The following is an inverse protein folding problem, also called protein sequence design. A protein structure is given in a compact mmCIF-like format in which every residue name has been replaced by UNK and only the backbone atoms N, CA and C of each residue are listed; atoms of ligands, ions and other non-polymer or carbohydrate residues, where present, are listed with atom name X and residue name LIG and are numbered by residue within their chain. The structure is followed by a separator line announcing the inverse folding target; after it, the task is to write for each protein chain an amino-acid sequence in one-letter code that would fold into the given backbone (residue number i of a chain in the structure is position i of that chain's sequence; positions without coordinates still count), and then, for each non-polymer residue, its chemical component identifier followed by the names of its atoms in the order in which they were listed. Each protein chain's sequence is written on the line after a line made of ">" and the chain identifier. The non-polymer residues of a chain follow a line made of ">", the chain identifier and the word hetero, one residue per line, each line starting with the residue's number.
data_IF_402455697066
#
_entry.id   IF_402455697066
#
_cell.length_a   1.000
_cell.length_b   1.000
_cell.length_c   1.000
_cell.angle_alpha   90.00
_cell.angle_beta   90.00
_cell.angle_gamma   90.00
#
_symmetry.space_group_name_H-M   'P 1'
#
loop_
_entity.id
_entity.type
_entity.pdbx_description
1 polymer ?
#
# COMPACT_ATOMS: atom_id res chain seq x y z
N UNK A 1 2.95 -13.33 -7.39
CA UNK A 1 4.00 -11.78 -7.19
C UNK A 1 3.61 -10.93 -8.01
N UNK A 2 3.89 -11.29 -10.07
CA UNK A 2 3.38 -10.26 -10.69
C UNK A 2 1.61 -10.35 -10.55
N UNK A 3 0.97 -10.91 -10.01
CA UNK A 3 -0.39 -10.58 -10.35
C UNK A 3 -1.08 -9.72 -8.87
N UNK A 4 -0.37 -9.55 -8.17
CA UNK A 4 -0.01 -8.28 -7.30
C UNK A 4 0.50 -7.16 -7.76
N UNK A 5 1.41 -7.18 -8.61
CA UNK A 5 1.99 -5.96 -9.41
C UNK A 5 1.27 -5.78 -10.47
N UNK A 6 0.47 -6.30 -10.94
CA UNK A 6 -0.37 -6.33 -12.37
C UNK A 6 -1.61 -5.57 -11.96
N UNK A 7 -2.54 -6.11 -10.72
CA UNK A 7 -3.43 -5.32 -10.01
C UNK A 7 -3.33 -3.81 -9.67
N UNK A 8 -2.00 -3.74 -9.07
CA UNK A 8 -1.33 -2.39 -8.37
C UNK A 8 -1.31 -1.10 -9.56
N UNK A 9 -1.40 -2.16 -10.33
CA UNK A 9 -0.52 -0.91 -12.11
C UNK A 9 -2.30 -0.87 -12.68
N UNK A 10 -3.17 -1.83 -12.81
CA UNK A 10 -3.93 -1.12 -13.84
C UNK A 10 -5.10 -0.61 -12.65
N UNK A 11 -5.16 -0.67 -11.63
CA UNK A 11 -6.06 0.05 -10.14
C UNK A 11 -5.04 1.12 -9.97
N UNK A 12 -5.84 2.55 -10.06
CA UNK A 12 -4.75 3.30 -9.41
C UNK A 12 -4.71 3.69 -8.02
N UNK A 13 -5.65 3.14 -7.15
CA UNK A 13 -5.79 3.20 -5.98
C UNK A 13 -6.74 2.09 -5.08
N UNK A 14 -6.24 0.70 -4.85
CA UNK A 14 -6.29 -0.04 -3.88
C UNK A 14 -6.39 -0.22 -2.33
N UNK A 15 -7.18 -0.67 -2.05
CA UNK A 15 -7.22 -0.83 -0.23
C UNK A 15 -6.78 -2.28 0.09
N UNK A 16 -5.98 -2.35 1.20
CA UNK A 16 -5.30 -3.92 1.50
C UNK A 16 -6.14 -4.34 1.11
N UNK A 17 -7.22 -4.65 1.22
CA UNK A 17 -8.24 -5.49 1.26
C UNK A 17 -9.04 -5.35 -0.08
N UNK A 18 -9.25 -4.59 -0.60
CA UNK A 18 -9.19 -5.02 -2.05
C UNK A 18 -8.38 -5.81 -3.09
N UNK A 19 -7.18 -5.42 -2.77
CA UNK A 19 -6.18 -5.77 -3.29
C UNK A 19 -5.53 -7.49 -2.78
N UNK A 20 -5.94 -7.74 -1.79
CA UNK A 20 -6.06 -8.69 -1.04
C UNK A 20 -7.40 -9.63 -1.66
N UNK A 21 -8.62 -9.23 -1.55
CA UNK A 21 -9.26 -9.57 -2.49
C UNK A 21 -10.02 -10.20 -4.07
N UNK A 22 -9.11 -9.00 -4.84
CA UNK A 22 -8.81 -9.43 -6.51
C UNK A 22 -7.10 -10.10 -6.52
N UNK A 23 -6.63 -10.71 -5.27
CA UNK A 23 -5.36 -11.58 -5.65
C UNK A 23 -5.92 -12.68 -5.25
N UNK A 24 -6.69 -12.68 -4.38
CA UNK A 24 -7.36 -14.16 -3.93
C UNK A 24 -6.48 -14.74 -2.59
N UNK A 25 -5.76 -14.11 -2.06
CA UNK A 25 -5.22 -14.49 -0.18
C UNK A 25 -5.68 -13.61 0.36
N UNK A 26 -5.05 -14.01 2.06
CA UNK A 26 -5.06 -13.16 2.85
C UNK A 26 -4.83 -12.05 3.14
N UNK A 27 -5.43 -11.15 3.91
CA UNK A 27 -4.66 -9.36 4.03
C UNK A 27 -3.59 -9.74 4.64
N UNK A 28 -3.11 -10.50 5.90
CA UNK A 28 -1.75 -10.90 6.11
C UNK A 28 -0.78 -11.59 5.13
N UNK A 29 -1.83 -12.36 4.53
CA UNK A 29 -0.41 -13.31 3.25
C UNK A 29 0.03 -12.11 2.54
N UNK A 30 -1.06 -10.92 1.65
CA UNK A 30 -0.88 -10.13 0.84
C UNK A 30 0.19 -9.06 1.90
N UNK A 31 0.39 -8.55 2.95
CA UNK A 31 1.08 -7.83 4.14
C UNK A 31 2.52 -8.56 3.39
N UNK A 32 2.75 -9.73 3.69
CA UNK A 32 4.46 -10.49 3.61
C UNK A 32 4.98 -10.07 2.10
N UNK A 33 3.94 -10.45 1.08
CA UNK A 33 3.71 -10.14 -0.65
C UNK A 33 4.50 -8.90 -0.39
N UNK A 34 3.52 -8.04 0.34
CA UNK A 34 4.20 -6.10 -0.62
C UNK A 34 4.97 -5.94 -0.05
N UNK A 35 5.49 -6.73 1.51
CA UNK A 35 6.80 -6.25 2.21
C UNK A 35 7.81 -6.46 1.48
N UNK A 36 7.69 -7.58 0.50
CA UNK A 36 8.94 -8.66 -0.21
C UNK A 36 8.78 -7.98 -1.11
N UNK A 37 7.84 -7.16 -2.02
CA UNK A 37 8.40 -6.51 -3.26
C UNK A 37 8.70 -4.92 -2.74
N UNK A 38 8.67 -4.81 -1.49
CA UNK A 38 9.24 -3.24 -1.36
C UNK A 38 10.79 -3.54 -1.55
N UNK A 39 11.07 -4.34 -0.35
CA UNK A 39 12.39 -4.89 -0.35
C UNK A 39 12.97 -5.05 -1.34
N UNK A 40 12.54 -5.39 -2.18
CA UNK A 40 12.99 -5.92 -3.82
C UNK A 40 12.94 -4.70 -4.60
N UNK A 41 12.37 -3.32 -4.44
CA UNK A 41 12.19 -2.23 -4.73
C UNK A 41 11.70 -1.89 -5.97
N UNK A 42 10.22 -2.98 -6.20
CA UNK A 42 9.66 -3.12 -7.30
C UNK A 42 8.39 -2.34 -6.96
N UNK A 43 8.44 -2.00 -5.72
CA UNK A 43 7.26 -1.17 -4.65
C UNK A 43 7.49 -0.07 -4.36
N UNK A 44 7.14 0.63 -3.93
CA UNK A 44 7.44 2.15 -2.93
C UNK A 44 6.26 2.13 -1.91
N UNK A 45 6.37 1.75 -0.83
CA UNK A 45 5.10 2.70 0.48
C UNK A 45 5.38 3.64 1.19
N UNK A 46 4.74 4.30 0.49
CA UNK A 46 4.59 5.64 1.42
C UNK A 46 3.23 5.48 2.11
N UNK A 47 3.39 6.49 3.91
CA UNK A 47 2.33 6.53 4.73
C UNK A 47 2.29 7.80 4.92
N UNK A 48 1.03 8.71 4.25
CA UNK A 48 1.13 10.04 4.78
C UNK A 48 0.53 9.74 6.29
N UNK A 49 1.51 10.13 7.16
CA UNK A 49 0.78 10.50 8.30
C UNK A 49 0.08 12.31 8.23
N UNK A 50 -1.07 12.21 7.67
CA UNK A 50 -1.51 13.39 7.77
C UNK A 50 -1.89 13.82 8.86
N UNK A 51 -1.34 14.33 9.79
CA UNK A 51 -1.74 14.92 11.50
C UNK A 51 -2.60 16.01 10.85
N UNK A 52 -3.78 15.88 10.64
CA UNK A 52 -4.92 16.91 10.38
C UNK A 52 -4.67 18.16 11.71
N UNK A 53 -4.20 19.13 11.12
CA UNK A 53 -3.98 20.31 11.60
C UNK A 53 -4.99 20.38 13.04
N UNK A 54 -6.19 20.02 13.14
CA UNK A 54 -7.60 19.93 13.83
C UNK A 54 -6.99 19.61 15.26
N UNK A 55 -5.98 18.59 15.19
CA UNK A 55 -5.46 17.95 16.67
C UNK A 55 -4.54 18.64 17.46
N UNK A 56 -3.87 19.90 16.88
CA UNK A 56 -3.29 20.69 18.16
C UNK A 56 -3.71 21.67 18.90
N UNK A 57 -4.98 21.91 19.06
CA UNK A 57 -5.41 22.49 19.86
C UNK A 57 -7.00 21.52 20.81
N UNK A 58 -6.75 20.43 20.84
CA UNK A 58 -7.63 19.54 21.27
C UNK A 58 -6.86 18.84 22.65
N UNK A 59 -7.97 19.37 23.89
CA UNK A 59 -7.58 18.91 25.13
C UNK A 59 -7.12 17.30 25.30
N UNK A 60 -7.97 16.26 24.04
CA UNK A 60 -7.98 14.89 24.27
C UNK A 60 -7.20 14.33 22.80
N UNK A 61 -6.37 15.00 23.03
CA UNK A 61 -5.03 14.83 21.69
C UNK A 61 -4.44 13.61 22.07
N UNK A 62 -4.18 13.42 23.10
CA UNK A 62 -3.77 12.10 23.69
C UNK A 62 -4.56 10.97 23.38
N UNK A 63 -5.42 11.14 23.44
CA UNK A 63 -6.95 9.63 23.25
C UNK A 63 -7.32 9.84 21.59
N UNK A 64 -6.54 11.01 21.02
CA UNK A 64 -7.36 11.11 19.21
C UNK A 64 -6.28 9.71 18.39
N UNK A 65 -4.96 9.42 19.15
CA UNK A 65 -3.95 8.37 18.16
C UNK A 65 -5.12 7.15 17.39
N UNK A 66 -5.52 6.96 18.17
CA UNK A 66 -6.66 5.39 17.84
C UNK A 66 -7.46 5.10 16.30
N UNK A 67 -7.56 6.35 15.66
CA UNK A 67 -8.66 6.48 14.54
C UNK A 67 -7.51 7.19 13.43
N UNK A 68 -6.47 7.38 13.37
CA UNK A 68 -5.64 8.48 12.57
C UNK A 68 -5.27 7.03 11.51
N UNK A 69 -6.22 6.58 10.48
CA UNK A 69 -6.27 5.57 9.54
C UNK A 69 -4.82 5.97 8.79
N UNK A 70 -3.46 5.65 8.95
CA UNK A 70 -2.49 5.46 8.18
C UNK A 70 -2.83 4.62 6.89
N UNK A 71 -3.04 5.93 6.04
CA UNK A 71 -3.28 5.96 4.47
C UNK A 71 -1.91 5.71 4.17
N UNK A 72 -1.72 4.17 3.92
CA UNK A 72 -0.91 3.42 3.39
C UNK A 72 -0.64 3.07 2.16
N UNK A 73 -0.29 3.92 0.92
CA UNK A 73 -0.24 4.01 -0.13
C UNK A 73 1.16 2.83 -1.26
N UNK A 74 0.37 2.63 -1.85
CA UNK A 74 1.45 1.30 -2.53
C UNK A 74 1.28 1.89 -4.28
N UNK A 75 2.92 2.56 -4.34
CA UNK A 75 2.76 2.90 -5.58
C UNK A 75 4.28 1.92 -5.91
N UNK A 76 3.91 1.61 -7.69
CA UNK A 76 5.06 0.79 -8.39
C UNK A 76 6.11 1.87 -9.06
N UNK A 77 7.40 1.00 -8.67
CA UNK A 77 8.76 1.35 -8.97
C UNK A 77 8.64 1.29 -10.42
N UNK A 78 9.72 1.87 -10.83
CA UNK A 78 10.29 1.93 -12.43
C UNK A 78 10.28 0.45 -12.35
N UNK A 79 11.56 0.29 -11.90
CA UNK A 79 11.57 -1.19 -11.78
C UNK A 79 10.54 -2.30 -11.52
N UNK A 80 9.49 -2.06 -10.99
CA UNK A 80 8.12 -2.92 -10.72
C UNK A 80 7.51 -2.85 -11.94
N UNK A 81 6.95 -1.59 -12.76
CA UNK A 81 6.94 -1.48 -13.98
C UNK A 81 7.37 -2.37 -15.05
N UNK A 82 8.96 -2.11 -14.73
CA UNK A 82 9.47 -3.17 -16.16
C UNK A 82 9.22 -5.10 -16.23
N UNK A 83 9.31 -4.74 -14.69
CA UNK A 83 9.21 -6.18 -14.31
C UNK A 83 8.04 -6.87 -14.89
N UNK A 84 7.07 -6.28 -14.59
CA UNK A 84 5.50 -6.39 -14.99
C UNK A 84 5.64 -6.97 -16.55
N UNK A 85 6.05 -5.68 -17.09
CA UNK A 85 6.01 -5.62 -18.59
C UNK A 85 7.37 -6.67 -19.39
N UNK A 86 8.36 -6.89 -18.71
CA UNK A 86 9.43 -7.78 -19.38
C UNK A 86 8.97 -9.39 -19.54
N UNK A 87 7.83 -9.62 -18.29
CA UNK A 87 7.16 -10.82 -18.67
C UNK A 87 5.95 -11.22 -19.33
N UNK A 88 5.43 -10.14 -19.73
CA UNK A 88 4.26 -10.00 -20.66
C UNK A 88 4.79 -10.25 -22.21
N UNK A 89 5.56 -10.66 -22.60
CA UNK A 89 6.69 -11.78 -23.79
C UNK A 89 6.64 -13.08 -23.26
#
# INVERSE_FOLDING_TARGET
>A
MRRVLSTIMSERLLTKKQLAEAVGVQEETLEDILDLLARRGLLSVSSNCSSSPSCASCPLASSCDSHQRREVTYTLTQKGIRYVRQEAR
#
